data_IF_725620963269
#
_entry.id   IF_725620963269
#
_cell.length_a   1.000
_cell.length_b   1.000
_cell.length_c   1.000
_cell.angle_alpha   90.00
_cell.angle_beta   90.00
_cell.angle_gamma   90.00
#
_symmetry.space_group_name_H-M   'P 1'
#
loop_
_entity.id
_entity.type
_entity.pdbx_description
1 polymer ?
#
# COMPACT_ATOMS: atom_id res chain seq x y z
N UNK A 1 -17.00 -23.78 -19.93
CA UNK A 1 -15.50 -23.77 -19.19
C UNK A 1 -15.92 -23.01 -17.73
N UNK A 2 -15.34 -24.31 -17.20
CA UNK A 2 -15.61 -23.72 -15.43
C UNK A 2 -14.43 -22.93 -15.23
N UNK A 3 -14.70 -21.33 -14.77
CA UNK A 3 -13.94 -20.48 -14.75
C UNK A 3 -12.95 -20.85 -13.14
N UNK A 4 -11.86 -20.84 -13.84
CA UNK A 4 -10.76 -21.52 -12.30
C UNK A 4 -10.66 -20.04 -11.39
N UNK A 5 -10.29 -20.12 -10.21
CA UNK A 5 -10.23 -18.99 -9.15
C UNK A 5 -8.89 -18.23 -9.49
N UNK A 6 -8.52 -17.11 -10.04
CA UNK A 6 -7.88 -16.38 -10.13
C UNK A 6 -7.06 -15.53 -8.91
N UNK A 7 -6.49 -16.10 -8.14
CA UNK A 7 -5.87 -14.68 -6.65
C UNK A 7 -5.65 -13.60 -6.95
N UNK A 8 -5.30 -13.45 -8.23
CA UNK A 8 -4.59 -12.27 -8.96
C UNK A 8 -6.44 -11.28 -9.15
N UNK A 9 -6.87 -11.84 -9.58
CA UNK A 9 -8.21 -10.84 -9.93
C UNK A 9 -9.06 -10.56 -8.03
N UNK A 10 -8.92 -11.45 -7.48
CA UNK A 10 -9.33 -11.24 -6.28
C UNK A 10 -8.63 -10.49 -5.84
N UNK A 11 -6.96 -10.07 -5.77
CA UNK A 11 -6.17 -9.25 -4.71
C UNK A 11 -6.43 -8.28 -5.28
N UNK A 12 -6.61 -7.62 -6.62
CA UNK A 12 -6.67 -6.60 -7.43
C UNK A 12 -8.54 -5.97 -6.89
N UNK A 13 -9.42 -6.77 -6.66
CA UNK A 13 -11.01 -6.13 -6.23
C UNK A 13 -10.21 -5.70 -4.69
N UNK A 14 -10.30 -6.83 -3.79
CA UNK A 14 -9.57 -6.06 -2.46
C UNK A 14 -8.58 -4.65 -2.11
N UNK A 15 -7.52 -4.55 -3.38
CA UNK A 15 -6.83 -3.47 -3.22
C UNK A 15 -7.45 -2.39 -3.47
N UNK A 16 -8.20 -2.42 -4.81
CA UNK A 16 -9.35 -1.02 -5.45
C UNK A 16 -10.45 -0.73 -3.75
N UNK A 17 -10.28 -1.64 -2.81
CA UNK A 17 -11.33 -1.81 -1.91
C UNK A 17 -12.78 -1.71 -2.37
N UNK A 18 -13.02 -2.77 -3.31
CA UNK A 18 -13.97 -3.24 -3.83
C UNK A 18 -14.43 -4.89 -2.72
N UNK A 19 -15.24 -4.79 -1.53
CA UNK A 19 -15.36 -5.72 -0.83
C UNK A 19 -16.47 -6.76 -1.40
N UNK A 20 -17.05 -6.11 -1.68
CA UNK A 20 -18.64 -6.39 -2.14
C UNK A 20 -18.34 -7.32 -3.32
N UNK A 21 -17.53 -6.38 -4.49
CA UNK A 21 -17.31 -7.39 -5.63
C UNK A 21 -16.65 -8.68 -5.37
N UNK A 22 -15.54 -8.64 -4.42
CA UNK A 22 -14.91 -9.65 -4.10
C UNK A 22 -15.33 -10.90 -3.45
N UNK A 23 -16.57 -10.58 -2.68
CA UNK A 23 -16.95 -11.98 -2.33
C UNK A 23 -17.71 -12.08 -3.21
N UNK A 24 -18.52 -11.86 -4.05
CA UNK A 24 -19.23 -12.14 -4.79
C UNK A 24 -18.76 -13.10 -5.96
N UNK A 25 -17.19 -12.39 -6.28
CA UNK A 25 -16.14 -13.17 -7.07
C UNK A 25 -16.12 -14.77 -6.14
N UNK A 26 -15.51 -14.54 -5.14
CA UNK A 26 -15.25 -15.81 -4.01
C UNK A 26 -16.40 -16.87 -4.33
N UNK A 27 -17.42 -16.12 -4.09
CA UNK A 27 -19.07 -17.15 -4.81
C UNK A 27 -18.97 -17.89 -5.59
N UNK A 28 -18.74 -16.93 -6.43
CA UNK A 28 -18.64 -18.29 -7.91
C UNK A 28 -17.66 -19.48 -7.93
N UNK A 29 -16.86 -19.91 -6.53
CA UNK A 29 -15.99 -21.13 -6.91
C UNK A 29 -16.40 -21.81 -5.16
N UNK A 30 -16.97 -23.14 -5.63
CA UNK A 30 -17.14 -23.82 -4.49
C UNK A 30 -16.49 -24.57 -3.73
N UNK A 31 -14.80 -24.15 -4.26
CA UNK A 31 -13.82 -24.26 -3.04
C UNK A 31 -13.23 -23.12 -2.11
N UNK A 32 -14.26 -21.95 -2.15
CA UNK A 32 -14.15 -20.75 -1.71
C UNK A 32 -15.10 -20.49 -0.31
N UNK A 33 -15.72 -21.75 -0.59
CA UNK A 33 -16.91 -21.35 0.84
C UNK A 33 -16.40 -21.18 2.03
N UNK A 34 -15.89 -21.16 2.71
CA UNK A 34 -15.41 -21.66 3.56
C UNK A 34 -14.37 -19.72 3.88
N UNK A 35 -13.63 -19.01 2.51
CA UNK A 35 -13.42 -18.07 2.73
C UNK A 35 -14.52 -17.31 2.77
N UNK A 36 -15.46 -17.24 2.07
CA UNK A 36 -16.58 -16.60 2.01
C UNK A 36 -17.11 -16.12 3.59
N UNK A 37 -17.65 -17.81 4.26
CA UNK A 37 -17.90 -17.60 5.59
C UNK A 37 -17.11 -16.35 6.19
N UNK A 38 -15.51 -16.71 6.71
CA UNK A 38 -14.78 -15.56 7.24
C UNK A 38 -15.25 -14.46 6.74
N UNK A 39 -15.78 -14.19 5.77
CA UNK A 39 -16.07 -12.64 5.10
C UNK A 39 -17.35 -12.64 6.06
N UNK A 40 -18.17 -13.16 6.04
CA UNK A 40 -19.33 -13.32 6.82
C UNK A 40 -19.44 -12.94 8.18
N UNK A 41 -18.69 -13.67 8.59
CA UNK A 41 -18.41 -13.76 10.04
C UNK A 41 -17.77 -12.22 10.37
N UNK A 42 -16.62 -11.85 9.68
CA UNK A 42 -16.27 -10.36 10.13
C UNK A 42 -16.90 -9.18 9.69
N UNK A 43 -17.81 -9.20 8.69
CA UNK A 43 -18.51 -7.75 8.36
C UNK A 43 -20.15 -8.36 8.79
N UNK A 44 -20.51 -8.96 8.75
CA UNK A 44 -22.27 -9.43 8.72
C UNK A 44 -21.92 -9.50 10.34
N UNK A 45 -21.26 -10.23 11.27
CA UNK A 45 -21.38 -10.24 12.76
C UNK A 45 -20.50 -9.51 13.16
N UNK A 46 -19.63 -9.14 12.87
CA UNK A 46 -18.71 -8.28 13.43
C UNK A 46 -17.58 -8.84 14.34
N UNK A 47 -17.49 -10.20 14.11
CA UNK A 47 -16.72 -11.22 15.04
C UNK A 47 -15.22 -10.67 14.54
N UNK A 48 -14.46 -9.96 15.54
CA UNK A 48 -13.06 -9.55 15.33
C UNK A 48 -12.05 -10.78 16.08
N UNK A 49 -10.97 -10.86 15.41
CA UNK A 49 -10.07 -11.84 16.52
C UNK A 49 -8.88 -11.10 16.93
N UNK A 50 -9.66 -10.06 18.15
CA UNK A 50 -8.59 -9.82 18.96
C UNK A 50 -7.25 -10.14 19.10
N UNK A 51 -5.81 -10.15 18.92
CA UNK A 51 -4.82 -11.42 19.29
C UNK A 51 -4.08 -11.14 20.17
N UNK A 52 -4.53 -9.90 21.22
CA UNK A 52 -3.28 -9.35 22.31
C UNK A 52 -4.21 -9.76 23.93
N UNK A 53 -3.51 -10.11 24.58
CA UNK A 53 -3.66 -10.24 26.01
C UNK A 53 -3.77 -8.48 27.00
N UNK A 54 -3.52 -7.14 25.99
CA UNK A 54 -3.92 -5.73 26.25
C UNK A 54 -5.42 -5.59 25.88
N UNK A 55 -6.17 -5.17 26.64
CA UNK A 55 -7.62 -5.10 27.01
C UNK A 55 -7.51 -3.55 26.12
N UNK A 56 -6.98 -2.74 26.59
CA UNK A 56 -6.58 -1.29 25.61
C UNK A 56 -6.48 -1.05 24.25
N UNK A 57 -5.16 -2.24 23.82
CA UNK A 57 -5.22 -1.98 22.79
C UNK A 57 -6.21 -3.14 21.52
N UNK A 58 -6.84 -4.18 22.56
CA UNK A 58 -8.06 -4.57 21.76
C UNK A 58 -9.55 -3.71 21.73
N UNK A 59 -9.34 -3.20 22.59
CA UNK A 59 -10.95 -1.59 22.43
C UNK A 59 -9.96 -0.84 21.25
N UNK A 60 -8.64 -0.51 21.15
CA UNK A 60 -8.56 0.22 20.09
C UNK A 60 -8.87 -0.43 18.61
N UNK A 61 -8.19 -1.68 18.77
CA UNK A 61 -8.37 -2.57 17.43
C UNK A 61 -9.67 -2.68 17.01
N UNK A 62 -11.06 -2.56 17.74
CA UNK A 62 -12.32 -3.25 17.49
C UNK A 62 -12.67 -1.95 17.18
N UNK A 63 -12.12 -0.21 17.33
CA UNK A 63 -12.72 0.90 17.33
C UNK A 63 -12.47 1.20 15.99
N UNK A 64 -11.20 0.89 15.26
CA UNK A 64 -10.45 0.88 13.87
C UNK A 64 -11.54 -0.31 13.20
N UNK A 65 -11.66 -1.60 13.48
CA UNK A 65 -12.27 -2.70 12.58
C UNK A 65 -13.72 -2.27 12.43
N UNK A 66 -14.58 -1.58 13.15
CA UNK A 66 -15.64 -1.22 13.02
C UNK A 66 -15.80 -0.07 12.08
N UNK A 67 -14.75 0.88 11.90
CA UNK A 67 -14.91 1.69 10.93
C UNK A 67 -14.68 1.03 9.49
N UNK A 68 -14.10 0.27 9.31
CA UNK A 68 -13.69 -0.40 8.06
C UNK A 68 -14.80 -1.08 8.00
N UNK A 69 -15.61 -1.92 8.77
CA UNK A 69 -17.18 -2.29 8.67
C UNK A 69 -18.33 -1.08 7.95
N UNK A 70 -18.05 -0.12 8.97
CA UNK A 70 -18.94 0.84 8.65
C UNK A 70 -18.44 1.63 7.16
N UNK A 71 -17.53 1.49 6.46
CA UNK A 71 -17.30 2.15 5.31
C UNK A 71 -17.36 1.02 4.03
N UNK A 72 -16.46 -0.34 3.98
CA UNK A 72 -16.84 -1.30 3.02
C UNK A 72 -18.16 -2.23 3.08
N UNK A 73 -18.32 -2.52 4.01
CA UNK A 73 -19.84 -3.33 4.33
C UNK A 73 -21.60 -2.42 4.48
N UNK A 74 -21.13 -1.76 5.60
CA UNK A 74 -22.52 -0.84 5.47
C UNK A 74 -22.44 0.88 4.50
N UNK A 75 -21.64 0.76 3.64
CA UNK A 75 -21.67 1.97 2.70
C UNK A 75 -22.00 3.06 3.60
N UNK A 76 -21.15 3.14 4.34
CA UNK A 76 -21.11 4.54 4.55
C UNK A 76 -20.24 5.56 4.26
N UNK A 77 -20.35 6.97 4.01
CA UNK A 77 -19.68 7.81 3.44
C UNK A 77 -18.11 7.58 4.56
N UNK A 78 -16.98 8.50 4.11
CA UNK A 78 -16.11 8.22 5.13
C UNK A 78 -15.91 9.27 5.86
N UNK A 79 -16.57 10.09 5.66
CA UNK A 79 -17.10 11.22 6.86
C UNK A 79 -18.40 10.96 7.82
N UNK A 80 -18.97 9.73 7.99
CA UNK A 80 -19.72 9.38 8.81
C UNK A 80 -19.28 8.12 9.49
N UNK A 81 -18.36 7.25 8.51
CA UNK A 81 -17.64 6.09 9.27
C UNK A 81 -16.57 6.85 10.26
N UNK A 82 -15.98 7.94 9.74
CA UNK A 82 -15.12 8.62 10.72
C UNK A 82 -15.43 9.44 11.78
N UNK A 83 -16.69 9.67 11.82
CA UNK A 83 -17.15 10.67 12.72
C UNK A 83 -17.46 9.66 14.01
N UNK A 84 -18.05 8.25 13.53
CA UNK A 84 -18.44 7.04 14.39
C UNK A 84 -17.13 6.52 15.36
N UNK A 85 -15.37 6.83 14.38
CA UNK A 85 -14.26 6.04 14.86
C UNK A 85 -13.96 7.12 15.69
N UNK A 86 -13.94 8.34 15.77
CA UNK A 86 -13.65 9.78 16.86
C UNK A 86 -14.58 9.32 17.77
N UNK A 87 -15.88 8.96 17.91
CA UNK A 87 -16.60 8.43 19.18
C UNK A 87 -15.95 7.69 20.19
N UNK A 88 -15.55 6.46 19.20
CA UNK A 88 -14.88 5.19 19.89
C UNK A 88 -13.86 5.44 20.37
N UNK A 89 -13.31 6.13 19.98
CA UNK A 89 -11.42 6.83 20.52
C UNK A 89 -11.65 7.62 21.67
N UNK A 90 -12.52 8.63 21.45
CA UNK A 90 -13.04 9.58 22.72
C UNK A 90 -13.26 8.64 24.01
N UNK A 91 -14.23 7.59 24.05
CA UNK A 91 -14.78 6.61 24.73
C UNK A 91 -13.72 6.08 25.22
N UNK A 92 -13.16 5.35 24.30
CA UNK A 92 -11.40 4.62 24.99
C UNK A 92 -10.69 5.59 25.67
N UNK A 93 -10.49 6.83 25.39
CA UNK A 93 -9.68 7.72 26.56
C UNK A 93 -10.43 8.59 27.55
N UNK A 94 -11.47 7.97 28.08
CA UNK A 94 -12.62 8.95 28.98
C UNK A 94 -12.59 10.52 28.73
N UNK A 95 -12.53 10.78 27.55
CA UNK A 95 -12.88 12.02 27.20
C UNK A 95 -14.41 12.72 26.58
N UNK A 96 -14.92 13.94 27.87
CA UNK A 96 -16.05 14.53 27.20
C UNK A 96 -15.99 15.41 26.56
N UNK A 97 -14.61 16.53 25.94
CA UNK A 97 -14.42 17.52 25.57
C UNK A 97 -14.49 16.71 24.13
N UNK A 98 -15.02 17.70 23.25
CA UNK A 98 -14.62 17.13 21.79
C UNK A 98 -13.49 17.94 21.17
N UNK A 99 -12.84 16.67 20.78
CA UNK A 99 -11.55 17.42 19.90
C UNK A 99 -11.89 16.78 18.85
N UNK A 100 -10.82 17.34 17.61
CA UNK A 100 -10.63 17.13 16.71
C UNK A 100 -10.27 15.61 16.09
N UNK A 101 -9.94 15.12 14.83
CA UNK A 101 -9.58 13.39 14.52
C UNK A 101 -8.18 13.74 14.90
N UNK A 102 -7.43 14.70 14.60
CA UNK A 102 -6.14 13.94 14.71
C UNK A 102 -5.63 14.25 15.74
N UNK A 103 -6.02 15.31 17.31
CA UNK A 103 -5.99 15.61 18.15
C UNK A 103 -6.16 13.93 18.65
N UNK A 104 -7.48 12.70 18.27
CA UNK A 104 -7.59 12.15 19.18
C UNK A 104 -6.81 10.78 18.66
N UNK A 105 -6.82 11.10 17.42
CA UNK A 105 -5.44 9.89 16.89
C UNK A 105 -4.41 9.92 17.85
N UNK A 106 -3.53 11.10 17.67
CA UNK A 106 -2.50 11.47 19.00
C UNK A 106 -2.56 11.14 19.90
N UNK A 107 -3.94 11.28 20.69
CA UNK A 107 -3.61 10.65 21.83
C UNK A 107 -3.77 9.06 22.57
N UNK A 108 -4.83 8.59 21.08
CA UNK A 108 -4.42 7.07 21.39
C UNK A 108 -3.31 6.53 20.78
N UNK A 109 -2.37 6.97 19.88
CA UNK A 109 -1.12 6.84 19.53
C UNK A 109 -0.05 6.67 20.77
N UNK A 110 -0.54 7.81 22.01
CA UNK A 110 0.14 7.66 23.08
C UNK A 110 0.07 7.06 24.44
N UNK A 111 -1.27 6.82 24.25
CA UNK A 111 -2.17 5.33 25.30
C UNK A 111 -1.15 4.09 24.45
N UNK A 112 -1.82 3.98 23.04
CA UNK A 112 -0.76 2.52 22.79
C UNK A 112 0.27 2.75 23.07
N UNK A 113 0.89 3.43 23.09
CA UNK A 113 2.93 3.18 23.14
C UNK A 113 2.93 3.16 24.86
N UNK A 114 1.98 3.75 25.87
CA UNK A 114 1.89 3.32 27.33
C UNK A 114 2.04 2.14 27.66
N UNK A 115 1.44 1.03 26.34
CA UNK A 115 1.08 -0.38 26.73
C UNK A 115 2.46 -0.96 25.83
N UNK A 116 2.89 -0.37 25.74
CA UNK A 116 4.55 -1.08 24.86
C UNK A 116 4.61 -1.76 23.91
N UNK A 117 3.67 -0.79 22.81
CA UNK A 117 3.59 -0.93 21.08
C UNK A 117 3.47 0.32 20.45
N UNK A 118 4.38 0.57 19.26
CA UNK A 118 4.67 1.32 18.64
C UNK A 118 3.11 1.77 17.48
N UNK A 119 2.58 2.77 17.65
CA UNK A 119 1.54 3.38 16.90
C UNK A 119 1.59 4.66 15.51
N UNK A 120 1.83 3.94 14.92
CA UNK A 120 1.51 5.01 13.15
C UNK A 120 0.05 4.97 12.90
N UNK A 121 -0.62 6.37 12.81
CA UNK A 121 -2.03 6.58 12.44
C UNK A 121 -2.27 7.49 11.37
N UNK A 122 -2.98 8.38 10.94
CA UNK A 122 -3.21 8.73 9.78
C UNK A 122 -3.32 7.83 8.40
N UNK A 123 -3.48 8.70 7.48
CA UNK A 123 -4.46 7.93 6.16
C UNK A 123 -3.36 7.16 5.32
N UNK A 124 -3.74 5.28 5.46
CA UNK A 124 -3.05 4.59 4.26
C UNK A 124 -3.93 4.45 3.20
N UNK A 125 -3.25 5.02 2.53
CA UNK A 125 -4.44 5.41 0.74
C UNK A 125 -5.78 5.92 1.27
N UNK A 126 -6.59 5.14 1.02
CA UNK A 126 -8.17 5.60 1.03
C UNK A 126 -8.82 5.96 2.35
N UNK A 127 -8.59 5.43 3.30
CA UNK A 127 -8.65 5.68 5.08
C UNK A 127 -7.93 5.48 5.71
N UNK A 128 -7.84 5.91 7.34
CA UNK A 128 -7.08 5.97 8.21
C UNK A 128 -6.74 4.47 8.96
N UNK A 129 -5.85 4.20 8.93
CA UNK A 129 -5.58 3.13 9.48
C UNK A 129 -4.55 2.63 10.54
N UNK A 130 -4.33 2.21 11.57
CA UNK A 130 -2.74 2.13 12.46
C UNK A 130 -2.32 1.12 11.78
N UNK A 131 -0.81 1.28 11.88
CA UNK A 131 0.25 0.61 12.09
C UNK A 131 0.49 0.09 13.48
N UNK A 132 -0.23 -1.08 13.93
CA UNK A 132 0.86 -1.21 15.49
C UNK A 132 1.31 -2.36 15.89
N UNK A 133 2.56 -2.02 16.55
CA UNK A 133 3.78 -3.39 16.28
C UNK A 133 4.57 -3.23 17.63
N UNK A 134 5.16 -4.10 18.09
CA UNK A 134 5.89 -4.47 19.15
C UNK A 134 7.25 -4.23 18.99
N UNK A 135 8.16 -4.81 18.24
CA UNK A 135 9.41 -5.14 18.00
C UNK A 135 9.98 -3.75 16.88
N UNK A 136 10.66 -3.48 16.75
CA UNK A 136 11.60 -2.43 16.22
C UNK A 136 13.43 -2.59 16.28
N UNK A 137 13.80 -2.32 15.10
CA UNK A 137 15.06 -2.86 14.44
C UNK A 137 15.49 -2.41 13.66
N UNK A 138 16.90 -1.33 14.25
CA UNK A 138 17.57 -0.19 12.61
C UNK A 138 18.55 -1.18 12.40
N UNK A 139 18.56 -1.10 11.05
CA UNK A 139 18.92 -1.88 10.63
C UNK A 139 20.05 -0.80 8.91
N UNK A 140 21.55 -0.64 8.30
CA UNK A 140 21.43 0.05 7.37
C UNK A 140 21.82 -0.36 6.26
N UNK A 141 21.28 0.00 4.93
CA UNK A 141 21.77 -0.75 3.71
C UNK A 141 22.27 0.12 3.09
N UNK A 142 23.05 -0.47 1.94
CA UNK A 142 23.81 1.09 0.70
C UNK A 142 22.97 0.07 -0.35
N UNK A 143 22.34 1.11 -0.96
CA UNK A 143 20.66 0.71 -2.35
C UNK A 143 21.20 1.70 -2.91
N UNK A 144 21.87 0.32 -4.33
CA UNK A 144 21.81 0.89 -5.66
C UNK A 144 20.87 1.47 -6.46
N UNK A 145 20.39 2.72 -7.08
CA UNK A 145 19.27 2.98 -8.02
C UNK A 145 19.56 3.63 -9.19
N UNK A 146 19.04 4.18 -9.97
CA UNK A 146 19.43 4.74 -11.45
C UNK A 146 19.92 6.57 -10.59
N UNK A 147 19.78 6.96 -9.84
CA UNK A 147 20.59 7.93 -9.28
C UNK A 147 21.84 8.05 -9.12
N UNK A 148 21.57 6.75 -8.33
CA UNK A 148 23.59 6.42 -7.85
C UNK A 148 22.85 5.15 -6.43
N UNK A 149 24.06 5.22 -5.55
CA UNK A 149 24.38 4.87 -4.22
C UNK A 149 23.67 5.71 -3.03
N UNK A 150 22.67 5.20 -2.86
CA UNK A 150 22.09 5.83 -1.29
C UNK A 150 22.19 4.51 -0.17
N UNK A 151 22.51 5.38 0.83
CA UNK A 151 22.75 4.78 2.29
C UNK A 151 21.65 5.09 2.72
N UNK A 152 20.86 3.62 3.32
CA UNK A 152 19.11 3.94 3.93
C UNK A 152 19.03 3.28 5.26
N UNK A 153 18.72 4.02 6.47
CA UNK A 153 18.23 3.30 7.56
C UNK A 153 17.06 2.55 7.30
N UNK A 154 16.65 1.35 7.72
CA UNK A 154 15.09 1.19 7.67
C UNK A 154 14.99 0.27 9.56
N UNK A 155 13.50 0.60 9.73
CA UNK A 155 13.13 0.33 10.55
C UNK A 155 12.55 -0.92 10.47
N UNK A 156 13.24 -2.41 10.97
CA UNK A 156 12.74 -3.71 10.56
C UNK A 156 11.65 -3.75 11.97
N UNK A 157 10.22 -3.84 11.29
CA UNK A 157 9.21 -4.05 12.17
C UNK A 157 8.57 -5.11 12.52
N UNK A 158 8.74 -5.98 13.87
CA UNK A 158 7.41 -7.07 13.81
C UNK A 158 6.83 -7.12 14.79
N UNK A 159 5.64 -8.00 15.26
CA UNK A 159 4.91 -8.41 16.20
C UNK A 159 3.80 -7.15 15.95
N UNK A 160 3.35 -7.06 14.68
CA UNK A 160 2.38 -6.51 14.72
C UNK A 160 0.84 -7.19 14.70
N UNK A 161 -0.10 -6.12 15.48
CA UNK A 161 -1.63 -6.26 15.33
C UNK A 161 -2.03 -5.84 14.50
N UNK A 162 -2.02 -4.78 13.98
CA UNK A 162 -2.40 -3.70 13.11
C UNK A 162 -1.78 -4.06 11.82
N UNK A 163 -2.09 -3.81 10.79
CA UNK A 163 -1.66 -3.26 9.38
C UNK A 163 -2.31 -2.86 8.20
N UNK A 164 -3.19 -1.56 8.93
CA UNK A 164 -4.06 -0.71 8.28
C UNK A 164 -5.33 -1.80 8.09
N UNK A 165 -6.70 -0.84 6.75
CA UNK A 165 -7.53 -1.50 6.52
C UNK A 165 -7.70 -2.68 5.13
N UNK A 166 -6.03 -2.25 4.75
CA UNK A 166 -5.75 -3.79 3.68
C UNK A 166 -5.77 -4.73 4.27
N UNK A 167 -4.85 -5.32 5.15
CA UNK A 167 -4.72 -6.42 5.85
C UNK A 167 -6.10 -6.61 6.39
N UNK A 168 -7.03 -5.99 7.09
CA UNK A 168 -8.41 -6.10 7.66
C UNK A 168 -8.88 -6.35 6.60
N UNK A 169 -9.75 -5.91 5.91
CA UNK A 169 -10.46 -6.59 4.42
C UNK A 169 -10.19 -7.91 3.36
N UNK A 170 -8.35 -7.83 3.84
CA UNK A 170 -8.12 -9.09 3.02
C UNK A 170 -8.24 -10.03 3.69
N UNK A 171 -8.69 -10.36 4.97
CA UNK A 171 -7.94 -11.58 5.95
C UNK A 171 -6.60 -11.74 6.33
N UNK A 172 -5.75 -10.68 6.38
CA UNK A 172 -4.30 -10.87 6.65
C UNK A 172 -3.85 -11.47 5.27
N UNK A 173 -4.18 -11.37 3.77
CA UNK A 173 -3.78 -11.81 2.46
C UNK A 173 -3.03 -10.90 1.58
N UNK A 174 -3.01 -9.87 2.36
CA UNK A 174 -2.43 -8.64 1.74
C UNK A 174 -2.38 -7.50 2.90
N UNK A 175 -1.11 -6.88 2.76
CA UNK A 175 -0.69 -5.70 3.94
C UNK A 175 0.73 -5.37 2.80
N UNK A 176 0.54 -3.69 3.69
CA UNK A 176 1.86 -3.31 3.52
C UNK A 176 3.49 -3.87 3.66
N UNK A 177 4.21 -4.50 2.99
CA UNK A 177 5.50 -4.90 3.13
C UNK A 177 6.50 -3.43 3.87
N UNK A 178 6.47 -2.46 3.31
CA UNK A 178 7.21 -0.85 4.24
C UNK A 178 6.44 -0.06 3.27
N UNK A 179 7.35 1.33 3.69
CA UNK A 179 7.01 2.55 3.56
C UNK A 179 8.00 3.55 3.45
N UNK A 180 8.01 4.49 2.76
CA UNK A 180 9.42 5.61 3.15
C UNK A 180 8.47 6.66 3.72
N UNK A 181 9.01 7.50 4.60
CA UNK A 181 8.34 8.69 5.03
C UNK A 181 9.04 9.49 4.52
N UNK A 182 8.35 10.58 4.76
CA UNK A 182 8.61 12.33 4.18
C UNK A 182 10.35 12.79 4.74
N UNK A 183 10.18 12.23 6.75
CA UNK A 183 11.61 12.52 7.03
C UNK A 183 12.92 11.81 6.49
N UNK A 184 12.61 10.77 5.75
CA UNK A 184 13.97 10.18 5.31
C UNK A 184 13.85 8.59 5.69
N UNK A 185 13.14 8.10 6.60
CA UNK A 185 12.97 7.07 7.58
C UNK A 185 12.47 6.34 6.42
N UNK A 186 12.92 4.49 6.88
CA UNK A 186 12.17 3.39 5.92
C UNK A 186 11.80 2.94 6.75
N UNK A 187 11.00 1.88 6.41
CA UNK A 187 9.81 0.94 7.63
C UNK A 187 10.10 -0.34 6.66
N UNK A 188 10.07 -1.44 7.50
CA UNK A 188 10.01 -2.61 6.71
C UNK A 188 9.06 -3.37 7.63
N UNK A 189 7.97 -3.89 7.42
CA UNK A 189 7.20 -4.94 8.35
C UNK A 189 8.12 -6.67 7.44
N UNK A 190 9.27 -7.02 8.77
CA UNK A 190 9.64 -8.37 9.01
C UNK A 190 9.18 -9.15 8.11
N UNK A 191 7.65 -9.62 8.74
CA UNK A 191 7.02 -10.67 8.26
C UNK A 191 6.86 -11.54 6.79
N UNK A 192 6.75 -9.99 5.62
CA UNK A 192 6.53 -9.90 4.92
C UNK A 192 7.67 -10.46 3.74
N UNK A 193 8.86 -10.25 4.34
CA UNK A 193 10.13 -10.54 3.58
C UNK A 193 10.97 -11.79 4.53
N UNK A 194 10.51 -12.31 5.71
CA UNK A 194 10.67 -13.15 7.13
C UNK A 194 11.42 -14.63 5.70
N UNK A 195 12.61 -14.76 5.96
CA UNK A 195 13.73 -15.86 5.08
C UNK A 195 13.72 -15.28 3.24
N UNK A 196 13.44 -14.33 3.13
CA UNK A 196 13.42 -13.68 1.50
C UNK A 196 14.28 -12.30 1.58
N UNK A 197 15.33 -11.93 2.67
CA UNK A 197 16.04 -10.50 2.66
C UNK A 197 17.28 -11.09 0.97
N UNK A 198 17.35 -11.78 0.62
CA UNK A 198 18.46 -12.37 -0.09
C UNK A 198 17.60 -12.21 -1.53
N UNK A 199 16.00 -12.36 -1.43
CA UNK A 199 15.11 -12.62 -2.70
C UNK A 199 15.13 -11.20 -3.49
N UNK A 200 15.00 -10.98 -4.68
CA UNK A 200 14.44 -9.71 -5.78
C UNK A 200 13.19 -8.91 -4.64
N UNK A 201 12.15 -10.03 -4.15
CA UNK A 201 11.11 -9.21 -3.26
C UNK A 201 11.65 -7.98 -2.34
N UNK A 202 12.56 -8.66 -1.77
CA UNK A 202 13.02 -7.53 -0.54
C UNK A 202 14.42 -6.51 -1.35
N UNK A 203 15.12 -7.26 -2.26
CA UNK A 203 15.96 -6.03 -2.57
C UNK A 203 15.48 -5.09 -3.65
N UNK A 204 14.86 -5.74 -4.90
CA UNK A 204 14.03 -4.90 -5.85
C UNK A 204 12.85 -4.42 -5.11
N UNK A 205 11.97 -4.75 -5.04
CA UNK A 205 10.58 -4.54 -4.54
C UNK A 205 9.90 -3.69 -3.55
N UNK A 206 11.31 -3.77 -3.02
CA UNK A 206 10.95 -2.99 -1.25
C UNK A 206 12.41 -2.06 -1.35
N UNK A 207 13.51 -2.34 -1.14
CA UNK A 207 14.67 -1.50 -1.04
C UNK A 207 14.92 -0.46 -1.83
N UNK A 208 15.04 -1.21 -2.94
CA UNK A 208 14.45 -0.03 -4.39
C UNK A 208 13.89 0.75 -4.52
N UNK A 209 12.68 0.75 -4.58
CA UNK A 209 11.66 0.93 -4.36
C UNK A 209 11.40 2.50 -3.25
N UNK A 210 11.91 1.84 -2.28
CA UNK A 210 11.57 3.09 -1.09
C UNK A 210 12.88 3.57 -1.13
N UNK A 211 13.59 3.35 -1.65
CA UNK A 211 15.18 4.61 -1.86
C UNK A 211 14.62 5.23 -2.81
N UNK A 212 14.25 5.02 -4.16
CA UNK A 212 13.74 5.92 -5.06
C UNK A 212 12.76 6.72 -4.71
N UNK A 213 11.91 6.27 -3.40
CA UNK A 213 11.31 7.45 -2.87
C UNK A 213 11.95 8.31 -1.89
N UNK A 214 12.84 8.35 -1.31
CA UNK A 214 14.00 9.25 -0.59
C UNK A 214 14.44 9.79 -1.57
N UNK A 215 14.93 9.79 -2.93
CA UNK A 215 15.64 10.42 -3.95
C UNK A 215 14.77 11.11 -4.11
N UNK A 216 13.33 10.57 -4.33
CA UNK A 216 12.57 11.37 -5.22
C UNK A 216 11.63 12.55 -4.34
N UNK A 217 11.71 12.35 -2.79
CA UNK A 217 11.33 13.69 -2.32
C UNK A 217 12.22 14.49 -1.92
N UNK A 218 13.30 14.58 -2.34
CA UNK A 218 14.55 15.45 -2.53
C UNK A 218 14.44 16.34 -3.76
N UNK A 219 14.09 15.63 -4.86
CA UNK A 219 14.03 16.20 -6.04
C UNK A 219 12.65 17.02 -5.83
N UNK A 220 11.52 16.84 -5.64
CA UNK A 220 10.45 17.26 -5.41
C UNK A 220 10.23 18.39 -4.16
N UNK A 221 11.41 18.23 -3.53
CA UNK A 221 11.42 19.54 -2.33
C UNK A 221 12.14 20.46 -3.34
N UNK A 222 12.60 20.33 -4.52
CA UNK A 222 13.78 21.73 -4.98
C UNK A 222 12.89 22.03 -6.56
N UNK A 223 11.56 21.47 -6.53
CA UNK A 223 10.76 21.79 -7.51
C UNK A 223 9.46 21.63 -7.04
N UNK A 224 8.79 22.64 -7.87
CA UNK A 224 6.79 22.57 -7.60
C UNK A 224 6.24 21.50 -8.55
N UNK A 225 6.15 20.79 -7.56
CA UNK A 225 4.79 19.80 -7.82
C UNK A 225 3.84 19.73 -7.18
N UNK A 226 2.89 19.40 -8.04
CA UNK A 226 1.13 19.91 -7.62
C UNK A 226 0.98 18.61 -6.12
N UNK A 227 0.32 18.90 -5.18
CA UNK A 227 0.12 18.10 -4.75
C UNK A 227 -0.55 16.60 -4.78
N UNK A 228 -1.79 16.81 -5.62
CA UNK A 228 -2.13 15.79 -6.57
C UNK A 228 -1.84 14.84 -7.23
N UNK A 229 -0.44 15.48 -7.30
CA UNK A 229 0.35 14.22 -8.30
C UNK A 229 1.62 13.92 -7.53
N UNK A 230 2.20 14.53 -6.38
CA UNK A 230 3.17 13.93 -5.64
C UNK A 230 3.12 12.42 -5.25
N UNK A 231 2.27 11.83 -4.63
CA UNK A 231 1.58 10.28 -4.43
C UNK A 231 1.71 9.41 -5.53
N UNK A 232 1.41 9.80 -6.86
CA UNK A 232 1.12 9.47 -8.45
C UNK A 232 2.70 9.37 -8.72
N UNK A 233 3.63 10.22 -8.84
CA UNK A 233 4.59 10.12 -9.24
C UNK A 233 5.94 9.56 -8.38
N UNK A 234 5.76 9.97 -7.27
CA UNK A 234 6.53 8.47 -6.33
C UNK A 234 5.99 7.25 -6.53
N UNK A 235 4.91 6.53 -6.87
CA UNK A 235 4.89 5.56 -7.21
C UNK A 235 4.98 4.67 -8.85
N UNK A 236 5.09 6.12 -9.21
CA UNK A 236 5.53 6.07 -10.97
C UNK A 236 6.93 5.87 -10.93
N UNK A 237 7.89 6.13 -10.49
CA UNK A 237 9.32 6.41 -10.46
C UNK A 237 9.26 5.05 -9.69
N UNK A 238 9.30 4.89 -8.20
CA UNK A 238 9.77 3.37 -7.87
C UNK A 238 9.19 2.65 -8.57
N UNK A 239 8.06 2.03 -8.87
CA UNK A 239 7.73 1.17 -9.91
C UNK A 239 8.32 1.09 -11.05
N UNK A 240 8.97 2.27 -11.90
CA UNK A 240 10.09 2.39 -13.12
C UNK A 240 11.53 1.57 -12.49
N UNK A 241 11.89 1.42 -11.45
CA UNK A 241 13.04 1.57 -10.96
C UNK A 241 13.12 0.29 -10.70
N UNK A 242 11.63 -0.53 -9.72
CA UNK A 242 11.56 -2.06 -9.64
C UNK A 242 11.90 -2.35 -11.37
N UNK A 243 11.26 -1.99 -12.12
CA UNK A 243 11.32 -2.82 -13.86
C UNK A 243 12.49 -2.64 -14.32
N UNK A 244 13.26 -1.65 -14.17
CA UNK A 244 14.88 -1.26 -14.58
C UNK A 244 15.47 -2.98 -13.81
N UNK A 245 15.46 -3.00 -12.60
CA UNK A 245 16.56 -3.87 -11.65
C UNK A 245 15.89 -5.79 -11.60
N UNK A 246 14.51 -5.61 -12.02
CA UNK A 246 14.02 -6.82 -12.11
C UNK A 246 14.58 -7.88 -13.63
N UNK A 247 14.51 -9.23 -13.29
CA UNK A 247 15.22 -9.72 -14.52
C UNK A 247 14.45 -10.30 -14.92
N UNK A 248 12.80 -10.43 -14.52
CA UNK A 248 12.09 -10.87 -15.25
C UNK A 248 10.69 -9.77 -15.67
N UNK A 249 9.94 -10.49 -16.53
CA UNK A 249 8.34 -9.38 -16.38
C UNK A 249 6.88 -9.84 -15.59
N UNK A 250 7.79 -10.78 -14.42
CA UNK A 250 6.38 -10.91 -13.18
C UNK A 250 5.87 -9.41 -12.66
N UNK A 251 7.14 -9.14 -12.27
CA UNK A 251 6.54 -8.21 -11.80
C UNK A 251 5.63 -6.85 -12.77
N UNK A 252 5.94 -7.03 -13.83
CA UNK A 252 5.80 -5.90 -14.62
C UNK A 252 3.74 -6.38 -15.13
N UNK A 253 3.91 -7.65 -14.71
CA UNK A 253 2.32 -8.55 -15.23
C UNK A 253 1.27 -8.04 -13.90
N UNK A 254 1.65 -8.23 -12.77
CA UNK A 254 1.11 -7.51 -11.19
C UNK A 254 1.00 -5.93 -11.96
N UNK A 255 1.70 -5.25 -12.13
CA UNK A 255 1.04 -3.63 -13.04
C UNK A 255 0.29 -3.91 -13.81
N UNK A 256 0.37 -4.46 -14.65
CA UNK A 256 -0.96 -4.76 -16.15
C UNK A 256 -2.15 -4.91 -15.22
N UNK A 257 -2.12 -6.46 -14.43
CA UNK A 257 -3.20 -6.37 -13.01
C UNK A 257 -3.71 -5.30 -12.62
N UNK A 258 -3.14 -4.58 -12.22
CA UNK A 258 -3.25 -3.59 -11.33
C UNK A 258 -4.03 -2.23 -11.55
N UNK A 259 -3.62 -2.15 -12.88
CA UNK A 259 -3.61 -0.55 -13.39
C UNK A 259 -4.92 -0.16 -13.82
N UNK A 260 -5.15 0.58 -13.05
CA UNK A 260 -6.47 1.47 -12.82
C UNK A 260 -6.43 3.01 -13.52
N UNK A 261 -7.19 3.77 -13.86
CA UNK A 261 -7.03 5.07 -14.55
C UNK A 261 -7.70 6.23 -13.00
N UNK A 262 -8.17 5.40 -11.68
CA UNK A 262 -8.57 6.02 -10.62
C UNK A 262 -7.38 6.57 -10.01
N UNK A 263 -7.50 8.44 -10.44
CA UNK A 263 -5.95 9.25 -9.78
C UNK A 263 -6.22 8.95 -7.84
N UNK A 264 -7.09 8.68 -7.39
CA UNK A 264 -7.18 8.70 -6.19
C UNK A 264 -6.41 7.49 -5.57
N UNK A 265 -6.36 6.08 -6.36
CA UNK A 265 -5.30 5.34 -6.02
C UNK A 265 -3.90 5.73 -6.88
N UNK A 266 -3.13 5.87 -5.91
CA UNK A 266 -1.59 6.63 -7.16
C UNK A 266 -0.40 5.26 -7.52
N UNK A 267 -0.62 4.00 -6.10
CA UNK A 267 -0.28 2.65 -7.14
C UNK A 267 -1.06 2.34 -8.35
N UNK A 268 -2.32 2.26 -8.37
CA UNK A 268 -3.27 1.67 -9.31
C UNK A 268 -2.68 2.60 -10.51
N UNK A 269 -3.10 3.87 -10.16
CA UNK A 269 -2.98 5.24 -11.68
C UNK A 269 -1.41 4.77 -12.25
N UNK A 270 -0.24 5.01 -11.32
CA UNK A 270 1.22 4.91 -11.56
C UNK A 270 0.90 3.51 -12.76
N UNK A 271 0.71 2.66 -11.93
CA UNK A 271 0.57 0.93 -12.88
C UNK A 271 -0.19 1.54 -14.21
N UNK A 272 -0.70 2.41 -14.30
CA UNK A 272 -1.53 2.19 -15.63
C UNK A 272 -1.08 3.35 -16.45
N UNK A 273 0.04 4.09 -15.76
CA UNK A 273 0.72 5.33 -16.61
C UNK A 273 1.94 4.20 -17.02
N UNK A 274 2.60 3.70 -16.39
CA UNK A 274 3.54 2.46 -16.90
C UNK A 274 3.05 1.86 -18.16
N UNK A 275 2.09 1.07 -17.86
CA UNK A 275 1.57 0.01 -18.84
C UNK A 275 1.28 0.83 -20.23
N UNK A 276 0.70 2.32 -20.25
CA UNK A 276 0.57 3.26 -21.77
C UNK A 276 1.58 3.49 -21.64
N UNK A 277 2.55 4.02 -21.07
CA UNK A 277 3.64 4.63 -21.56
C UNK A 277 4.64 2.96 -22.52
N UNK A 278 4.79 2.04 -21.95
CA UNK A 278 5.42 0.90 -22.52
C UNK A 278 4.70 0.77 -23.26
N UNK A 279 3.48 0.66 -23.57
CA UNK A 279 2.68 0.13 -25.02
C UNK A 279 2.76 1.32 -26.10
N UNK A 280 2.82 2.40 -25.45
CA UNK A 280 3.30 3.52 -26.75
C UNK A 280 4.70 2.95 -27.59
N UNK A 281 5.72 3.42 -26.43
CA UNK A 281 7.04 2.98 -27.20
C UNK A 281 7.56 1.73 -27.73
N UNK A 282 6.54 0.11 -27.41
CA UNK A 282 7.03 -0.43 -27.72
C UNK A 282 6.02 -1.67 -29.03
N UNK A 283 4.76 -1.03 -28.85
CA UNK A 283 3.87 -1.63 -29.83
C UNK A 283 2.80 -0.12 -30.56
N UNK A 284 3.80 1.27 -30.34
CA UNK A 284 3.01 2.05 -30.70
C UNK A 284 1.27 1.96 -30.87
N UNK A 285 0.83 1.93 -29.68
CA UNK A 285 -0.19 1.53 -29.68
C UNK A 285 -0.82 1.91 -27.75
N UNK A 286 -1.88 3.01 -27.79
CA UNK A 286 -2.41 3.61 -26.54
C UNK A 286 -2.26 2.20 -24.79
N UNK A 287 -2.83 2.00 -25.36
CA UNK A 287 -2.45 1.00 -24.18
C UNK A 287 -2.87 -1.08 -24.46
N UNK A 288 -2.38 -1.76 -23.94
CA UNK A 288 -2.06 -2.99 -24.22
C UNK A 288 -2.24 -3.56 -23.00
N UNK A 289 -3.62 -4.46 -22.80
CA UNK A 289 -4.08 -5.53 -21.62
C UNK A 289 -3.02 -6.60 -22.07
N UNK A 290 -3.25 -7.51 -22.85
CA UNK A 290 -2.84 -8.60 -23.50
C UNK A 290 -1.75 -9.25 -22.91
N UNK A 291 -1.41 -9.83 -21.96
CA UNK A 291 -0.46 -10.31 -21.37
C UNK A 291 0.66 -11.06 -22.41
N UNK A 292 -0.26 -11.66 -23.40
CA UNK A 292 0.67 -12.89 -24.15
C UNK A 292 1.74 -12.02 -25.13
N UNK A 293 0.80 -10.23 -25.55
CA UNK A 293 1.73 -9.40 -26.37
C UNK A 293 3.33 -9.18 -25.44
N UNK A 294 3.08 -9.37 -24.38
CA UNK A 294 4.71 -9.32 -23.55
C UNK A 294 5.68 -9.71 -23.72
N UNK A 295 5.16 -11.16 -23.84
CA UNK A 295 6.57 -12.14 -23.76
C UNK A 295 7.11 -12.02 -24.59
N UNK A 296 8.61 -11.80 -23.71
CA UNK A 296 9.93 -11.69 -24.69
C UNK A 296 10.25 -10.43 -25.08
N UNK A 297 9.64 -9.55 -24.59
CA UNK A 297 9.62 -8.01 -24.36
C UNK A 297 10.67 -7.55 -23.00
N UNK A 298 11.11 -8.30 -22.47
CA UNK A 298 11.69 -8.23 -21.23
C UNK A 298 13.10 -7.22 -21.64
N UNK A 299 14.00 -7.11 -22.44
CA UNK A 299 15.13 -6.09 -22.48
C UNK A 299 14.41 -4.99 -22.96
N UNK A 300 13.22 -5.20 -23.41
CA UNK A 300 12.61 -3.35 -24.07
C UNK A 300 11.91 -2.57 -23.07
N UNK A 301 10.90 -3.44 -22.28
CA UNK A 301 10.67 -3.05 -21.38
C UNK A 301 11.77 -2.28 -20.20
N UNK A 302 12.45 -2.88 -20.01
CA UNK A 302 13.67 -2.35 -18.70
C UNK A 302 14.50 -1.28 -19.55
N UNK A 303 14.85 -1.42 -20.47
CA UNK A 303 15.28 -0.47 -21.38
C UNK A 303 14.61 0.90 -21.53
N UNK A 304 13.04 0.66 -21.72
CA UNK A 304 12.19 1.66 -21.58
C UNK A 304 11.75 2.34 -20.70
N UNK A 305 11.89 1.71 -19.08
CA UNK A 305 11.63 1.96 -18.55
C UNK A 305 12.82 2.68 -17.74
N UNK A 306 14.22 2.95 -18.00
CA UNK A 306 14.93 3.37 -17.80
C UNK A 306 15.12 4.78 -18.40
N UNK A 307 14.74 4.82 -19.44
CA UNK A 307 14.31 6.09 -20.49
C UNK A 307 13.13 7.13 -20.01
N UNK A 308 12.20 6.12 -19.41
CA UNK A 308 10.83 6.78 -19.03
C UNK A 308 11.35 7.84 -17.31
N UNK A 309 12.63 7.38 -16.84
CA UNK A 309 12.48 7.25 -15.47
C UNK A 309 13.62 8.42 -15.77
N UNK A 310 14.36 9.06 -16.83
CA UNK A 310 14.77 9.76 -17.25
C UNK A 310 14.07 11.02 -18.05
N UNK A 311 13.34 10.84 -19.20
CA UNK A 311 12.54 11.46 -19.27
C UNK A 311 11.74 12.24 -18.57
N UNK A 312 11.24 11.78 -17.75
CA UNK A 312 10.00 12.15 -16.16
C UNK A 312 10.83 12.90 -15.50
N UNK A 313 12.24 12.68 -14.85
CA UNK A 313 13.16 13.74 -14.44
C UNK A 313 13.32 14.84 -14.97
N UNK A 314 13.69 15.33 -16.45
CA UNK A 314 13.81 16.11 -17.23
C UNK A 314 13.01 16.80 -17.00
N UNK A 315 11.52 16.50 -17.66
CA UNK A 315 10.07 16.71 -17.07
C UNK A 315 9.95 17.56 -16.00
N UNK A 316 10.28 16.99 -14.59
CA UNK A 316 10.05 18.08 -13.70
C UNK A 316 11.16 19.31 -13.43
N UNK A 317 12.39 18.50 -14.23
CA UNK A 317 13.40 19.96 -13.58
C UNK A 317 13.07 21.28 -14.60
N UNK A 318 12.37 20.50 -15.81
CA UNK A 318 12.13 21.84 -16.32
C UNK A 318 10.92 22.52 -16.36
N UNK A 319 9.96 22.38 -15.72
CA UNK A 319 9.22 22.89 -15.74
C UNK A 319 9.06 23.86 -14.55
N UNK A 320 10.20 24.33 -13.58
CA UNK A 320 10.77 25.23 -12.95
C UNK A 320 11.18 26.60 -14.13
N UNK A 321 11.92 26.09 -15.60
CA UNK A 321 12.22 26.80 -16.13
C UNK A 321 10.73 27.96 -17.16
N UNK A 322 9.96 27.76 -16.89
CA UNK A 322 8.72 28.36 -17.62
C UNK A 322 7.92 29.19 -16.44
#
# INVERSE_FOLDING_TARGET
MKNNYDKVIFKGLLIQGKLHEAITYLENFEDKVEDVKKYHERFNCRKFNNKTNNLVINNVLDAYSNYYVDYFWDEKTELEARKSLKHRLMKILNLSTVLDFSECEKLIGELVEQQGYSFLGDTTGMLYGPYIWKDNEKVVYDVEIPSGIQQVTINMMDGFVSRSWLDFISLGLIGTGGWASESGELFCVRKCYKNEFNKLSFKVSYLKHEAQHLSDYKLFAEHKISDDMIGIYLEYRAKLTELIYYPNLKLFHSFISQANKDKNNSHSYASYLIASNLSKKIFNEEYVSSWSRWKGKGKQVREYAYKLLEEHTESIISTDLK
#
